data_IF_179933341796
#
_entry.id   IF_179933341796
#
_cell.length_a   1.000
_cell.length_b   1.000
_cell.length_c   1.000
_cell.angle_alpha   90.00
_cell.angle_beta   90.00
_cell.angle_gamma   90.00
#
_symmetry.space_group_name_H-M   'P 1'
#
loop_
_entity.id
_entity.type
_entity.pdbx_description
1 polymer ?
#
# COMPACT_ATOMS: atom_id res chain seq x y z
N UNK A 1 -17.11 -14.12 -6.30
CA UNK A 1 -16.36 -13.80 -5.61
C UNK A 1 -15.58 -12.49 -5.61
N UNK A 2 -14.59 -11.39 -4.32
CA UNK A 2 -14.80 -10.38 -4.72
C UNK A 2 -13.54 -10.22 -5.73
N UNK A 3 -13.81 -9.39 -6.83
CA UNK A 3 -12.47 -8.91 -7.58
C UNK A 3 -11.13 -8.23 -6.91
N UNK A 4 -9.97 -8.80 -7.15
CA UNK A 4 -8.81 -8.51 -6.24
C UNK A 4 -7.59 -7.56 -7.22
N UNK A 5 -7.24 -6.70 -6.54
CA UNK A 5 -6.48 -5.87 -7.30
C UNK A 5 -5.23 -7.24 -8.03
N UNK A 6 -4.32 -6.76 -8.55
CA UNK A 6 -3.23 -7.79 -8.89
C UNK A 6 -2.54 -6.51 -8.50
N UNK A 7 -1.23 -7.74 -8.46
CA UNK A 7 0.44 -6.62 -8.12
C UNK A 7 1.21 -7.08 -9.23
N UNK A 8 1.85 -6.36 -9.83
CA UNK A 8 3.14 -6.41 -10.57
C UNK A 8 4.22 -7.40 -10.26
N UNK A 9 4.64 -7.95 -11.18
CA UNK A 9 5.29 -9.29 -10.84
C UNK A 9 6.60 -9.13 -10.29
N UNK A 10 7.12 -7.58 -10.89
CA UNK A 10 8.38 -7.01 -10.02
C UNK A 10 8.49 -6.84 -8.83
N UNK A 11 6.89 -6.76 -8.26
CA UNK A 11 7.14 -6.51 -6.47
C UNK A 11 7.35 -7.47 -5.87
N UNK A 12 7.33 -8.94 -6.56
CA UNK A 12 7.38 -10.19 -6.29
C UNK A 12 8.96 -10.31 -6.19
N UNK A 13 9.36 -10.46 -7.66
CA UNK A 13 11.01 -9.73 -7.64
C UNK A 13 11.62 -9.08 -6.74
N UNK A 14 11.23 -7.96 -6.51
CA UNK A 14 11.80 -7.40 -5.29
C UNK A 14 11.51 -7.26 -3.85
N UNK A 15 10.95 -7.74 -3.46
CA UNK A 15 10.80 -8.38 -2.36
C UNK A 15 11.47 -10.03 -1.49
N UNK A 16 11.78 -10.57 -2.88
CA UNK A 16 12.50 -11.38 -2.94
C UNK A 16 13.90 -11.60 -2.70
N UNK A 17 14.37 -10.41 -2.71
CA UNK A 17 15.74 -9.64 -2.73
C UNK A 17 16.16 -9.85 -1.28
N UNK A 18 15.14 -9.74 -0.55
CA UNK A 18 15.25 -9.91 1.10
C UNK A 18 16.09 -11.77 1.02
N UNK A 19 14.77 -12.53 0.25
CA UNK A 19 15.38 -13.88 0.60
C UNK A 19 16.67 -14.86 -0.26
N UNK A 20 16.57 -13.79 -1.39
CA UNK A 20 18.06 -14.16 -1.72
C UNK A 20 19.27 -13.85 -1.03
N UNK A 21 19.31 -12.58 -0.55
CA UNK A 21 20.31 -11.77 -0.05
C UNK A 21 20.85 -13.29 1.34
N UNK A 22 19.45 -13.48 2.33
CA UNK A 22 19.64 -14.71 3.35
C UNK A 22 20.05 -16.06 2.62
N UNK A 23 20.01 -16.51 0.95
CA UNK A 23 20.51 -17.39 0.90
C UNK A 23 19.18 -18.53 0.24
N UNK A 24 18.17 -18.22 0.78
CA UNK A 24 16.73 -18.99 0.62
C UNK A 24 16.38 -19.23 -0.96
N UNK A 25 16.35 -20.42 -1.52
CA UNK A 25 16.05 -20.58 -2.44
C UNK A 25 14.21 -20.55 -2.86
N UNK A 26 14.39 -19.92 -3.71
CA UNK A 26 12.94 -19.26 -4.48
C UNK A 26 11.97 -19.56 -4.64
N UNK A 27 12.28 -20.75 -5.12
CA UNK A 27 10.68 -21.47 -5.84
C UNK A 27 10.56 -22.57 -4.39
N UNK A 28 10.83 -23.43 -3.67
CA UNK A 28 9.98 -23.14 -2.86
C UNK A 28 8.78 -22.26 -1.98
N UNK A 29 9.39 -21.19 -2.27
CA UNK A 29 8.64 -19.70 -1.26
C UNK A 29 7.70 -19.20 -1.87
N UNK A 30 7.57 -19.66 -3.48
CA UNK A 30 6.43 -19.05 -4.68
C UNK A 30 5.67 -20.30 -4.62
N UNK A 31 6.00 -22.02 -4.63
CA UNK A 31 5.08 -22.64 -4.23
C UNK A 31 3.89 -22.38 -3.18
N UNK A 32 4.35 -22.06 -2.18
CA UNK A 32 3.85 -21.91 -0.74
C UNK A 32 2.46 -20.86 -0.70
N UNK A 33 3.08 -19.94 -1.36
CA UNK A 33 2.42 -18.94 -1.93
C UNK A 33 1.11 -18.85 -3.48
N UNK A 34 1.10 -20.25 -3.92
CA UNK A 34 0.54 -20.46 -5.06
C UNK A 34 0.77 -19.39 -6.30
N UNK A 35 2.28 -18.98 -5.96
CA UNK A 35 2.53 -18.29 -7.40
C UNK A 35 3.71 -19.29 -8.23
N UNK A 36 3.37 -19.82 -9.33
CA UNK A 36 4.07 -20.51 -10.85
C UNK A 36 5.34 -19.23 -10.53
N UNK A 37 6.80 -20.55 -10.70
CA UNK A 37 7.71 -19.59 -10.67
C UNK A 37 8.28 -18.86 -12.14
N UNK A 38 7.52 -19.41 -13.09
CA UNK A 38 8.32 -18.96 -14.63
C UNK A 38 7.14 -18.15 -14.71
N UNK A 39 5.92 -17.28 -13.61
CA UNK A 39 5.85 -15.73 -14.18
C UNK A 39 6.93 -14.93 -13.74
N UNK A 40 8.12 -15.43 -13.01
CA UNK A 40 8.92 -14.46 -12.83
C UNK A 40 9.45 -13.98 -13.54
N UNK A 41 9.45 -14.53 -15.28
CA UNK A 41 10.51 -14.22 -16.36
C UNK A 41 9.21 -13.40 -16.92
N UNK A 42 8.10 -13.05 -16.67
CA UNK A 42 7.40 -12.65 -17.85
C UNK A 42 6.86 -11.00 -17.07
N UNK A 43 7.96 -10.32 -17.87
CA UNK A 43 7.60 -8.69 -16.75
C UNK A 43 6.33 -8.09 -17.25
N UNK A 44 5.38 -8.76 -17.60
CA UNK A 44 3.90 -8.13 -18.15
C UNK A 44 3.17 -8.46 -16.64
N UNK A 45 3.59 -9.78 -16.67
CA UNK A 45 2.74 -10.97 -15.28
C UNK A 45 2.38 -10.12 -14.26
N UNK A 46 1.14 -10.52 -13.95
CA UNK A 46 0.45 -10.09 -12.73
C UNK A 46 0.18 -11.09 -11.22
N UNK A 47 0.17 -11.15 -10.03
CA UNK A 47 -0.11 -12.15 -9.69
C UNK A 47 -1.38 -11.50 -8.56
N UNK A 48 -2.39 -12.34 -7.85
CA UNK A 48 -3.33 -11.81 -7.39
C UNK A 48 -2.59 -11.35 -5.68
N UNK A 49 -3.55 -10.18 -4.83
CA UNK A 49 -2.98 -10.16 -3.85
C UNK A 49 -2.97 -10.83 -2.42
N UNK A 50 -3.95 -11.72 -2.54
CA UNK A 50 -3.60 -13.25 -1.42
C UNK A 50 -2.42 -13.94 -2.00
N UNK A 51 -2.37 -14.12 -3.53
CA UNK A 51 -0.81 -14.57 -3.12
C UNK A 51 0.40 -13.62 -2.73
N UNK A 52 0.19 -12.73 -3.50
CA UNK A 52 1.29 -11.54 -2.59
C UNK A 52 1.40 -11.82 -1.61
N UNK A 53 0.26 -11.38 -0.60
CA UNK A 53 0.33 -11.60 1.17
C UNK A 53 0.40 -12.72 1.47
N UNK A 54 0.52 -13.92 0.59
CA UNK A 54 0.68 -15.62 1.23
C UNK A 54 2.20 -15.38 1.06
N UNK A 55 3.14 -14.88 -0.05
CA UNK A 55 4.44 -14.49 -0.08
C UNK A 55 4.96 -14.17 1.38
N UNK A 56 4.38 -12.97 1.32
CA UNK A 56 4.69 -12.02 2.65
C UNK A 56 5.04 -13.00 3.69
N UNK A 57 3.68 -13.23 3.91
CA UNK A 57 3.84 -14.24 5.51
C UNK A 57 4.54 -15.29 5.39
N UNK A 58 4.90 -16.07 4.11
CA UNK A 58 5.69 -17.29 4.00
C UNK A 58 7.45 -16.64 4.33
N UNK A 59 7.99 -15.74 3.85
CA UNK A 59 8.97 -14.69 3.97
C UNK A 59 9.18 -14.44 5.44
N UNK A 60 8.25 -13.42 5.93
CA UNK A 60 7.98 -13.29 7.38
C UNK A 60 8.35 -14.16 8.68
N UNK A 61 7.76 -15.54 8.24
CA UNK A 61 8.46 -16.89 8.91
C UNK A 61 9.31 -17.40 8.82
N UNK A 62 9.61 -17.67 7.47
CA UNK A 62 11.10 -18.13 7.14
C UNK A 62 12.08 -17.42 7.29
N UNK A 63 12.34 -16.05 7.20
CA UNK A 63 13.33 -14.97 8.23
C UNK A 63 13.11 -14.36 9.19
N UNK A 64 11.98 -14.77 10.02
CA UNK A 64 11.08 -14.30 11.40
C UNK A 64 11.51 -12.72 11.38
N UNK A 65 11.25 -11.91 10.42
CA UNK A 65 11.67 -10.51 10.42
C UNK A 65 10.35 -10.17 9.49
N UNK A 66 9.90 -8.88 10.07
CA UNK A 66 8.54 -8.43 9.90
C UNK A 66 8.80 -7.21 8.39
N UNK A 67 10.36 -6.93 8.11
CA UNK A 67 10.83 -6.66 6.82
C UNK A 67 11.56 -7.31 5.39
N UNK A 68 11.41 -9.00 5.91
CA UNK A 68 11.52 -9.77 4.89
C UNK A 68 12.82 -10.17 4.40
N UNK A 69 14.12 -9.31 5.69
CA UNK A 69 14.66 -9.46 4.76
C UNK A 69 15.75 -8.70 3.79
N UNK A 70 15.18 -7.55 3.85
CA UNK A 70 15.71 -6.41 2.97
C UNK A 70 16.11 -5.17 3.69
N UNK A 71 16.07 -5.17 5.26
CA UNK A 71 17.16 -4.79 5.63
C UNK A 71 18.25 -5.05 6.79
N UNK A 72 19.03 -4.73 7.09
CA UNK A 72 20.12 -5.27 7.63
C UNK A 72 20.23 -6.34 8.56
N UNK A 73 19.11 -5.57 9.58
CA UNK A 73 18.80 -6.23 11.08
C UNK A 73 17.37 -6.81 10.57
N UNK A 74 17.29 -7.50 11.85
CA UNK A 74 15.89 -8.49 11.31
C UNK A 74 14.56 -8.18 12.22
N UNK A 75 13.60 -7.13 11.61
CA UNK A 75 12.60 -6.46 12.53
C UNK A 75 11.96 -7.57 12.79
N UNK A 76 11.96 -8.21 14.55
CA UNK A 76 10.92 -9.18 15.52
C UNK A 76 9.86 -9.47 14.71
N UNK A 77 9.16 -10.32 14.44
CA UNK A 77 7.82 -10.87 14.73
C UNK A 77 7.08 -10.25 15.72
N UNK A 78 6.01 -8.77 15.85
CA UNK A 78 5.32 -8.64 16.38
C UNK A 78 5.77 -7.04 16.91
N UNK A 79 6.85 -6.52 16.58
CA UNK A 79 7.29 -4.99 16.32
C UNK A 79 6.94 -4.20 15.75
N UNK A 80 5.92 -4.19 14.88
CA UNK A 80 4.79 -3.46 14.53
C UNK A 80 3.59 -3.69 15.15
N UNK A 81 3.23 -4.53 15.86
CA UNK A 81 1.84 -4.89 16.41
C UNK A 81 1.87 -4.00 17.87
N UNK A 82 3.13 -3.83 18.26
CA UNK A 82 3.57 -3.66 19.76
C UNK A 82 3.38 -2.07 19.08
N UNK A 83 3.79 -1.76 17.95
CA UNK A 83 4.12 -0.12 17.66
C UNK A 83 2.89 0.46 17.60
N UNK A 84 1.92 -0.32 16.85
CA UNK A 84 0.84 0.02 16.26
C UNK A 84 -0.34 0.09 17.65
N UNK A 85 -0.20 -0.69 18.86
CA UNK A 85 -1.18 -0.74 19.76
C UNK A 85 -0.86 0.83 20.83
N UNK A 86 0.66 1.35 20.80
CA UNK A 86 0.80 2.97 21.15
C UNK A 86 0.14 4.07 20.64
N UNK A 87 0.15 3.59 18.90
CA UNK A 87 -0.57 4.87 17.94
C UNK A 87 -1.64 4.81 17.73
N UNK A 88 -2.56 3.94 18.47
CA UNK A 88 -4.22 4.03 18.78
C UNK A 88 -4.58 4.58 20.09
N UNK A 89 -3.43 4.83 21.15
CA UNK A 89 -3.81 5.60 22.19
C UNK A 89 -3.69 7.33 22.08
N UNK A 90 -2.76 7.67 20.97
CA UNK A 90 -2.06 9.16 20.62
C UNK A 90 -3.47 9.43 20.48
N UNK A 91 -3.73 10.74 20.51
CA UNK A 91 -4.57 12.16 20.00
C UNK A 91 -4.82 12.29 18.98
N UNK A 92 -3.83 12.79 18.07
CA UNK A 92 -3.53 13.21 16.93
C UNK A 92 -2.76 12.32 16.11
N UNK A 93 -3.27 12.54 14.61
CA UNK A 93 -2.45 11.72 13.68
C UNK A 93 -0.75 12.23 14.01
N UNK A 94 -0.08 13.50 14.01
CA UNK A 94 1.08 14.04 14.16
C UNK A 94 1.78 13.32 15.52
N UNK A 95 1.20 13.18 16.81
CA UNK A 95 1.43 12.29 17.60
C UNK A 95 1.80 10.97 17.14
N UNK A 96 0.77 10.40 16.57
CA UNK A 96 1.02 9.27 16.06
C UNK A 96 2.22 8.53 15.52
N UNK A 97 2.74 9.48 14.60
CA UNK A 97 3.87 9.60 13.34
C UNK A 97 5.08 9.94 14.48
N UNK A 98 5.08 10.63 15.13
CA UNK A 98 5.94 11.26 15.82
C UNK A 98 6.68 9.96 16.85
N UNK A 99 5.82 8.96 17.61
CA UNK A 99 5.60 8.28 18.08
C UNK A 99 6.05 6.78 17.61
N UNK A 100 5.77 6.35 16.33
CA UNK A 100 5.86 5.56 15.58
C UNK A 100 7.45 5.78 14.91
N UNK A 101 7.97 6.32 14.75
CA UNK A 101 9.17 7.37 14.16
C UNK A 101 10.36 6.87 15.08
N UNK A 102 9.87 7.31 16.55
CA UNK A 102 10.52 6.89 17.60
C UNK A 102 10.34 5.00 18.05
N UNK A 103 9.67 4.66 17.57
CA UNK A 103 9.70 3.37 18.14
C UNK A 103 10.89 2.61 16.99
N UNK A 104 10.23 3.05 15.51
CA UNK A 104 11.23 2.24 14.46
C UNK A 104 12.76 2.82 14.01
N UNK A 105 12.90 4.03 14.85
CA UNK A 105 14.68 4.26 15.51
C UNK A 105 14.93 3.62 16.14
N UNK A 106 14.80 3.14 17.35
CA UNK A 106 15.29 2.46 17.52
C UNK A 106 15.51 0.73 17.63
N UNK A 107 15.32 0.41 16.28
CA UNK A 107 15.05 -1.07 15.28
C UNK A 107 15.84 -1.56 14.17
N UNK A 108 15.10 0.23 13.87
CA UNK A 108 15.86 -0.28 11.91
C UNK A 108 17.00 0.73 12.08
N UNK A 109 18.16 0.07 11.63
CA UNK A 109 19.62 1.01 12.08
C UNK A 109 20.06 1.31 10.21
N UNK A 110 18.99 1.26 9.42
CA UNK A 110 19.83 1.51 7.70
C UNK A 110 19.22 3.02 7.47
N UNK A 111 17.77 2.95 7.78
CA UNK A 111 17.32 4.81 7.71
C UNK A 111 16.81 5.56 8.79
N UNK A 112 16.72 6.55 8.80
CA UNK A 112 15.94 7.56 9.66
C UNK A 112 15.15 7.80 9.58
N UNK A 113 13.60 7.33 9.68
CA UNK A 113 12.81 8.22 9.86
C UNK A 113 12.55 9.60 10.17
N UNK A 114 11.30 10.55 9.51
CA UNK A 114 11.67 12.60 9.68
C UNK A 114 10.67 12.56 9.46
N UNK A 115 9.87 13.35 10.53
CA UNK A 115 8.45 14.51 9.98
C UNK A 115 9.08 15.59 10.24
N UNK A 116 8.84 16.42 9.62
CA UNK A 116 9.47 18.13 9.30
C UNK A 116 8.14 18.80 8.66
N UNK A 117 7.84 19.78 9.32
CA UNK A 117 7.08 20.77 9.03
C UNK A 117 7.03 22.10 8.59
N UNK A 118 6.78 22.46 7.53
CA UNK A 118 7.49 23.74 6.63
C UNK A 118 6.62 24.65 5.81
N UNK A 119 6.12 25.51 6.06
CA UNK A 119 5.31 26.28 5.15
C UNK A 119 4.16 25.99 5.01
N UNK A 120 3.34 25.09 5.95
CA UNK A 120 1.70 24.74 5.79
C UNK A 120 2.13 23.44 5.51
N UNK A 121 3.85 22.25 4.53
CA UNK A 121 3.68 21.10 4.23
C UNK A 121 4.07 20.08 5.08
N UNK A 122 3.90 19.20 5.75
CA UNK A 122 4.36 18.14 6.35
C UNK A 122 5.16 17.28 5.36
N UNK A 123 5.88 16.61 5.81
CA UNK A 123 6.98 15.57 4.90
C UNK A 123 7.38 14.84 5.65
N UNK A 124 7.16 13.66 5.57
CA UNK A 124 8.09 12.14 5.67
C UNK A 124 9.24 12.03 5.29
N UNK A 125 10.23 11.93 5.75
CA UNK A 125 11.25 11.71 4.65
C UNK A 125 11.92 9.91 5.41
N UNK A 126 12.36 9.36 4.06
CA UNK A 126 13.31 8.37 4.84
C UNK A 126 14.98 8.00 4.28
N UNK A 127 15.63 8.78 5.58
CA UNK A 127 16.55 9.36 5.27
C UNK A 127 18.07 7.77 5.25
N UNK A 128 18.23 7.29 4.53
CA UNK A 128 19.25 6.48 4.53
C UNK A 128 20.06 6.79 4.85
N UNK A 129 21.45 5.34 6.26
CA UNK A 129 22.59 5.93 6.77
C UNK A 129 23.58 5.25 5.78
N UNK A 130 23.25 4.47 4.68
CA UNK A 130 23.75 3.59 3.86
C UNK A 130 23.77 3.85 2.76
N UNK A 131 24.88 3.32 1.17
CA UNK A 131 24.85 3.45 0.33
C UNK A 131 23.47 2.58 0.02
N UNK A 132 22.53 3.72 -0.99
CA UNK A 132 21.89 2.83 -1.67
C UNK A 132 22.25 1.56 -2.27
N UNK A 133 21.45 0.39 -2.13
CA UNK A 133 21.11 -0.73 -2.86
C UNK A 133 19.70 -1.47 -3.27
N UNK A 134 19.41 -1.73 -4.03
CA UNK A 134 18.15 -2.27 -5.03
C UNK A 134 17.29 -3.06 -3.18
N UNK A 135 17.63 -3.99 -2.44
CA UNK A 135 17.15 -4.22 -1.73
C UNK A 135 16.51 -3.43 -0.16
N UNK A 136 17.62 -2.53 -0.60
CA UNK A 136 17.21 -1.75 0.89
C UNK A 136 16.39 -0.58 0.60
N UNK A 137 16.83 -0.37 -1.24
CA UNK A 137 15.51 1.02 -1.39
C UNK A 137 14.25 0.58 -1.76
N UNK A 138 14.35 -1.24 -2.16
CA UNK A 138 12.53 -1.62 -2.06
C UNK A 138 12.06 -1.61 -0.34
N UNK A 139 13.00 -2.15 0.62
CA UNK A 139 12.39 -1.86 1.74
C UNK A 139 12.37 -0.56 2.38
N UNK A 140 13.00 0.35 2.08
CA UNK A 140 12.55 1.79 2.33
C UNK A 140 11.11 2.08 2.10
N UNK A 141 11.13 2.35 0.13
CA UNK A 141 9.67 2.18 -0.23
C UNK A 141 8.54 1.46 0.40
N UNK A 142 8.79 0.35 0.64
CA UNK A 142 7.98 -0.34 1.49
C UNK A 142 7.28 -0.30 2.65
N UNK A 143 8.29 0.05 3.59
CA UNK A 143 8.22 0.85 4.82
C UNK A 143 7.58 1.71 4.90
N UNK A 144 7.52 3.05 3.55
CA UNK A 144 7.20 4.40 3.38
C UNK A 144 5.16 3.52 2.85
N UNK A 145 5.47 3.13 2.42
CA UNK A 145 4.07 2.25 2.06
C UNK A 145 3.11 2.03 2.95
N UNK A 146 3.81 1.34 4.18
CA UNK A 146 3.01 0.58 5.37
C UNK A 146 2.65 1.93 5.94
N UNK A 147 3.71 2.81 6.39
CA UNK A 147 3.97 4.18 6.97
C UNK A 147 2.28 5.12 6.44
N UNK A 148 2.32 5.34 5.35
CA UNK A 148 1.17 5.99 4.39
C UNK A 148 0.01 5.18 5.12
N UNK A 149 -0.24 4.21 4.70
CA UNK A 149 -1.26 3.29 4.67
C UNK A 149 -1.69 3.25 6.13
N UNK A 150 -0.55 3.04 7.06
CA UNK A 150 -1.05 2.88 8.48
C UNK A 150 -1.65 4.21 8.77
N UNK A 151 -1.13 5.47 8.55
CA UNK A 151 -1.37 6.97 9.18
C UNK A 151 -2.88 7.24 8.43
N UNK A 152 -3.25 6.66 7.11
CA UNK A 152 -4.52 6.94 6.53
C UNK A 152 -5.61 6.22 7.15
N UNK A 153 -5.27 4.70 7.82
CA UNK A 153 -6.15 4.06 8.91
C UNK A 153 -6.34 4.77 9.91
N UNK A 154 -5.30 5.15 11.01
CA UNK A 154 -5.53 5.81 12.06
C UNK A 154 -6.79 7.11 11.83
N UNK A 155 -6.91 8.18 11.29
CA UNK A 155 -7.46 8.69 10.70
C UNK A 155 -8.99 8.58 9.90
N UNK A 156 -9.14 7.15 9.41
CA UNK A 156 -10.03 6.61 8.60
C UNK A 156 -10.15 7.22 7.56
N UNK A 157 -9.30 8.26 6.61
CA UNK A 157 -9.37 8.80 5.80
C UNK A 157 -7.93 8.43 4.77
N UNK A 158 -8.15 8.54 3.38
CA UNK A 158 -6.76 8.58 2.38
C UNK A 158 -6.53 10.15 2.81
N UNK A 159 -5.44 10.12 2.65
CA UNK A 159 -4.41 11.78 3.07
C UNK A 159 -4.43 11.91 2.03
N UNK A 160 -4.51 13.07 1.36
CA UNK A 160 -4.20 13.57 -0.01
C UNK A 160 -2.56 13.88 -0.05
N UNK A 161 -2.02 13.14 -0.72
CA UNK A 161 -0.81 13.42 -1.23
C UNK A 161 -0.31 14.81 -2.25
N UNK A 162 0.73 15.66 -1.55
CA UNK A 162 1.13 16.67 -2.93
C UNK A 162 2.11 16.73 -3.43
N UNK A 163 2.95 14.86 -3.05
CA UNK A 163 4.43 14.52 -3.91
C UNK A 163 4.59 12.95 -3.23
N UNK A 164 5.35 12.46 -3.97
CA UNK A 164 6.11 11.05 -3.65
C UNK A 164 7.48 11.30 -4.30
N UNK A 165 8.40 10.59 -3.58
CA UNK A 165 10.04 11.29 -3.84
C UNK A 165 10.73 10.08 -3.77
N UNK A 166 11.47 9.56 -4.98
CA UNK A 166 12.38 8.40 -4.66
C UNK A 166 13.86 8.88 -5.09
N UNK A 167 14.74 7.96 -4.26
CA UNK A 167 16.03 8.10 -4.61
C UNK A 167 16.61 7.86 -6.17
N UNK A 168 16.51 6.79 -6.53
CA UNK A 168 16.52 6.02 -7.88
C UNK A 168 15.33 5.95 -8.42
N UNK A 169 15.57 5.48 -10.16
CA UNK A 169 14.77 5.60 -10.54
C UNK A 169 12.87 6.69 -10.99
N UNK A 170 12.64 6.65 -11.77
CA UNK A 170 11.16 7.12 -12.32
C UNK A 170 10.03 6.25 -11.10
N UNK A 171 9.39 6.67 -10.67
CA UNK A 171 8.21 6.06 -10.28
C UNK A 171 7.09 5.39 -10.95
N UNK A 172 7.28 3.75 -11.63
CA UNK A 172 6.08 3.74 -12.37
C UNK A 172 5.05 3.84 -12.64
N UNK A 173 4.23 3.66 -13.39
CA UNK A 173 2.88 4.20 -13.39
C UNK A 173 1.70 3.65 -12.48
N UNK A 174 2.29 2.24 -12.10
CA UNK A 174 1.73 1.53 -11.22
C UNK A 174 2.31 2.02 -9.92
N UNK A 175 3.39 2.69 -9.21
CA UNK A 175 3.54 3.26 -8.02
C UNK A 175 2.99 4.74 -8.24
N UNK A 176 2.58 5.69 -8.84
CA UNK A 176 2.02 6.53 -9.27
C UNK A 176 0.45 6.71 -9.00
N UNK A 177 0.10 5.30 -9.51
CA UNK A 177 -1.56 5.20 -9.07
C UNK A 177 -1.95 4.28 -7.67
N UNK A 178 -0.73 3.79 -6.80
CA UNK A 178 -0.55 3.90 -5.59
C UNK A 178 -1.02 4.85 -4.58
N UNK A 179 -0.01 5.68 -4.95
CA UNK A 179 -0.05 7.41 -4.59
C UNK A 179 -1.46 8.39 -4.65
N UNK A 180 -1.74 8.06 -5.54
CA UNK A 180 -2.25 8.64 -6.89
C UNK A 180 -2.04 10.90 -7.11
N UNK A 181 -0.31 10.51 -7.09
CA UNK A 181 0.48 11.24 -7.20
C UNK A 181 2.08 10.89 -7.97
N UNK A 182 2.32 11.97 -9.01
CA UNK A 182 3.57 11.52 -10.04
C UNK A 182 4.56 11.09 -8.87
N UNK A 183 5.35 10.12 -8.55
CA UNK A 183 6.75 9.88 -8.25
C UNK A 183 8.01 10.30 -9.04
N UNK A 184 8.73 11.43 -7.66
CA UNK A 184 9.60 12.23 -8.77
C UNK A 184 11.33 11.20 -7.87
N UNK A 185 11.45 10.91 -9.14
CA UNK A 185 13.19 10.10 -8.94
C UNK A 185 14.14 10.97 -9.04
N UNK A 186 15.31 10.58 -8.77
CA UNK A 186 16.72 11.63 -8.50
C UNK A 186 16.42 12.38 -7.14
N UNK A 187 15.79 12.29 -6.56
CA UNK A 187 14.85 13.19 -4.75
C UNK A 187 16.36 12.69 -4.05
N UNK A 188 17.36 13.46 -2.88
CA UNK A 188 17.77 13.36 -2.08
C UNK A 188 17.30 12.44 -0.66
N UNK A 189 16.51 12.11 -0.76
CA UNK A 189 15.03 10.57 -0.03
C UNK A 189 14.14 10.48 -0.64
N UNK A 190 14.04 9.03 0.00
CA UNK A 190 12.83 8.60 -0.33
C UNK A 190 11.63 9.47 0.58
N UNK A 191 10.57 9.84 -0.01
CA UNK A 191 9.56 10.52 1.45
C UNK A 191 8.18 10.85 0.59
N UNK A 192 7.41 11.70 1.40
CA UNK A 192 6.07 11.91 0.86
C UNK A 192 5.71 13.36 1.41
N UNK A 193 5.09 14.18 0.93
CA UNK A 193 4.73 15.10 1.65
C UNK A 193 2.47 15.00 1.19
N UNK A 194 2.22 16.03 2.31
CA UNK A 194 0.81 16.29 2.12
C UNK A 194 0.64 17.50 3.33
N UNK A 195 -0.81 17.99 3.17
CA UNK A 195 -0.99 19.45 4.03
C UNK A 195 -0.34 19.05 5.53
N UNK A 196 0.00 20.01 5.95
CA UNK A 196 -0.10 20.07 7.62
C UNK A 196 -0.46 19.63 8.50
N UNK A 197 -2.37 20.38 8.18
CA UNK A 197 -3.20 20.17 8.30
C UNK A 197 -3.56 18.85 9.19
N UNK A 198 -3.45 17.65 8.30
CA UNK A 198 -3.62 16.19 8.05
C UNK A 198 -3.05 15.88 9.63
N UNK A 199 -2.13 16.43 10.25
CA UNK A 199 -1.48 15.85 11.25
C UNK A 199 -2.27 16.61 12.61
N UNK A 200 -3.22 16.78 12.42
CA UNK A 200 -4.09 17.52 13.80
C UNK A 200 -5.12 17.19 13.34
N UNK A 201 -5.68 15.90 12.73
CA UNK A 201 -6.87 14.50 12.74
C UNK A 201 -6.79 13.97 14.21
N UNK A 202 -7.82 13.97 14.43
CA UNK A 202 -7.71 13.07 15.55
C UNK A 202 -7.57 11.28 15.24
N UNK A 203 -7.12 10.67 16.24
CA UNK A 203 -6.79 8.71 15.57
C UNK A 203 -8.18 8.51 16.33
N UNK A 204 -8.96 7.59 15.54
CA UNK A 204 -10.54 7.57 15.04
C UNK A 204 -10.40 6.15 15.41
N UNK A 205 -8.90 4.94 15.75
CA UNK A 205 -9.52 3.61 15.80
C UNK A 205 -9.19 3.65 17.43
N UNK A 206 -9.63 2.24 17.74
CA UNK A 206 -9.28 1.49 18.78
C UNK A 206 -9.04 0.33 18.78
N UNK A 207 -8.83 -0.10 20.03
CA UNK A 207 -8.28 -1.60 20.57
C UNK A 207 -9.14 -2.79 19.41
N UNK A 208 -10.21 -2.64 19.17
CA UNK A 208 -11.08 -3.68 18.44
C UNK A 208 -10.81 -3.36 17.14
N UNK A 209 -10.86 -2.36 16.47
CA UNK A 209 -10.36 -1.90 15.39
C UNK A 209 -9.01 -2.61 15.31
N UNK A 210 -8.29 -2.24 15.69
CA UNK A 210 -6.45 -2.68 15.50
C UNK A 210 -5.97 -4.17 15.81
N UNK A 211 -7.63 -4.93 16.26
CA UNK A 211 -7.23 -6.33 16.41
C UNK A 211 -7.86 -6.74 15.02
N UNK A 212 -8.95 -6.01 14.40
CA UNK A 212 -9.02 -6.51 12.82
C UNK A 212 -7.93 -6.32 11.71
N UNK A 213 -7.48 -4.86 12.18
CA UNK A 213 -6.64 -4.62 11.22
C UNK A 213 -5.08 -5.48 11.24
N UNK A 214 -4.66 -5.95 12.11
CA UNK A 214 -3.81 -6.23 12.48
C UNK A 214 -4.13 -8.08 11.79
N UNK A 215 -5.12 -8.24 11.97
CA UNK A 215 -5.06 -9.84 11.51
C UNK A 215 -5.40 -9.93 9.72
N UNK A 216 -6.06 -8.60 9.00
CA UNK A 216 -6.10 -8.88 7.53
C UNK A 216 -4.68 -8.19 7.31
N UNK A 217 -3.25 -8.37 7.83
CA UNK A 217 -1.95 -7.84 8.07
C UNK A 217 -1.60 -9.24 6.79
N UNK A 218 -0.93 -9.19 6.15
CA UNK A 218 -0.12 -7.92 5.40
C UNK A 218 -0.87 -7.27 4.32
N UNK A 219 -1.87 -7.87 3.94
CA UNK A 219 -2.44 -7.66 2.79
C UNK A 219 -2.89 -5.70 2.72
N UNK A 220 -3.46 -5.86 3.57
CA UNK A 220 -3.92 -4.25 3.99
C UNK A 220 -2.54 -3.28 4.07
N UNK A 221 -1.93 -3.57 4.63
CA UNK A 221 -0.49 -2.56 4.74
C UNK A 221 0.28 -2.28 3.31
N UNK A 222 0.62 -3.71 2.54
CA UNK A 222 1.30 -3.41 1.08
C UNK A 222 0.51 -2.81 -0.09
N UNK A 223 -0.77 -3.19 -0.12
CA UNK A 223 -2.18 -2.94 -1.09
C UNK A 223 -2.35 -1.64 -0.46
N UNK A 224 -2.47 -0.65 -1.36
CA UNK A 224 -3.81 0.74 -0.96
C UNK A 224 -4.25 0.78 -0.06
N UNK A 225 -3.95 1.63 0.56
CA UNK A 225 -5.26 1.83 1.95
C UNK A 225 -6.18 1.87 1.11
N UNK A 226 -7.84 1.65 1.46
CA UNK A 226 -8.56 1.11 0.74
C UNK A 226 -9.59 2.04 2.01
N UNK A 227 -10.06 3.62 2.29
CA UNK A 227 -11.14 3.99 2.51
C UNK A 227 -12.49 3.48 1.76
N UNK A 228 -12.70 1.98 2.84
CA UNK A 228 -13.75 1.83 2.40
C UNK A 228 -15.26 2.11 2.35
N UNK A 229 -15.30 3.77 3.22
CA UNK A 229 -16.24 4.81 3.22
C UNK A 229 -16.20 5.22 2.35
N UNK A 230 -15.32 5.51 1.09
CA UNK A 230 -15.19 6.69 0.21
C UNK A 230 -15.69 6.14 -0.96
N UNK A 231 -16.01 7.35 -1.57
CA UNK A 231 -17.50 7.36 -2.64
C UNK A 231 -16.57 6.64 -3.52
N UNK A 232 -15.20 6.31 -4.43
CA UNK A 232 -14.79 5.72 -4.87
C UNK A 232 -15.17 3.83 -4.84
N UNK A 233 -14.80 3.87 -4.07
CA UNK A 233 -15.25 2.59 -3.26
C UNK A 233 -16.66 2.20 -3.25
N UNK A 234 -17.57 2.77 -2.78
CA UNK A 234 -18.71 2.43 -2.84
C UNK A 234 -19.36 2.21 -4.20
N UNK A 235 -18.73 3.06 -5.28
CA UNK A 235 -19.17 2.61 -6.60
C UNK A 235 -18.46 1.45 -7.32
N UNK A 236 -17.14 1.54 -6.35
CA UNK A 236 -16.71 -0.19 -7.26
C UNK A 236 -16.83 -1.01 -6.66
N UNK A 237 -17.55 -1.11 -5.74
CA UNK A 237 -18.40 -2.16 -4.88
C UNK A 237 -19.98 -2.50 -6.23
N UNK A 238 -20.43 -1.65 -6.02
CA UNK A 238 -21.59 -1.80 -7.43
C UNK A 238 -20.73 -1.87 -8.71
N UNK A 239 -20.00 -1.42 -9.23
CA UNK A 239 -19.49 -1.82 -10.44
C UNK A 239 -19.33 -3.34 -10.11
N UNK A 240 -18.40 -3.73 -9.27
CA UNK A 240 -18.09 -5.08 -9.86
C UNK A 240 -19.27 -5.98 -9.19
N UNK A 241 -20.42 -5.57 -8.86
CA UNK A 241 -21.28 -6.47 -9.03
C UNK A 241 -21.86 -7.07 -10.66
N UNK A 242 -21.88 -6.14 -11.50
CA UNK A 242 -21.88 -6.16 -12.80
C UNK A 242 -20.97 -6.66 -13.52
N UNK A 243 -20.00 -7.22 -13.35
CA UNK A 243 -18.62 -7.48 -13.90
C UNK A 243 -19.02 -8.73 -15.06
N UNK A 244 -19.00 -9.09 -16.05
CA UNK A 244 -19.45 -10.07 -17.09
C UNK A 244 -20.50 -9.70 -17.78
N UNK A 245 -21.01 -8.36 -17.21
CA UNK A 245 -22.76 -7.57 -17.97
C UNK A 245 -22.37 -6.43 -18.72
N UNK A 246 -23.25 -5.76 -18.76
CA UNK A 246 -23.21 -4.27 -19.37
C UNK A 246 -23.23 -3.43 -17.48
N UNK A 247 -21.69 -2.37 -17.68
CA UNK A 247 -21.61 -1.78 -16.50
C UNK A 247 -22.32 -0.56 -16.35
N UNK A 248 -22.88 -0.64 -15.61
CA UNK A 248 -23.84 0.75 -14.65
C UNK A 248 -23.07 1.96 -15.61
N UNK A 249 -24.12 3.09 -15.54
CA UNK A 249 -23.72 4.44 -16.28
C UNK A 249 -23.49 5.29 -15.07
N UNK A 250 -22.85 6.47 -14.84
CA UNK A 250 -22.83 7.50 -13.55
C UNK A 250 -24.40 7.69 -13.13
N UNK A 251 -25.17 7.88 -14.32
CA UNK A 251 -26.76 8.23 -13.65
C UNK A 251 -27.14 7.16 -12.99
N UNK A 252 -27.00 5.65 -13.67
CA UNK A 252 -27.55 4.68 -12.79
C UNK A 252 -27.22 4.77 -10.88
N UNK A 253 -25.36 4.81 -11.33
CA UNK A 253 -24.69 4.84 -10.07
C UNK A 253 -25.02 5.72 -9.44
N UNK A 254 -25.18 7.40 -9.43
CA UNK A 254 -26.19 8.23 -8.68
C UNK A 254 -26.95 7.97 -8.33
N UNK A 255 -28.13 7.62 -8.81
CA UNK A 255 -29.48 6.94 -8.25
C UNK A 255 -29.13 5.66 -7.54
N UNK A 256 -28.55 4.73 -7.56
CA UNK A 256 -28.43 3.49 -6.68
C UNK A 256 -27.53 3.86 -5.43
N UNK A 257 -26.64 5.42 -5.39
CA UNK A 257 -26.00 5.77 -3.84
C UNK A 257 -26.58 7.00 -3.73
N UNK A 258 -27.71 7.11 -3.90
CA UNK A 258 -29.08 8.46 -3.49
C UNK A 258 -27.97 9.81 -3.52
N UNK A 259 -27.13 9.88 -4.68
CA UNK A 259 -26.00 11.66 -4.86
C UNK A 259 -26.93 12.07 -6.27
N UNK A 260 -26.84 13.11 -6.08
CA UNK A 260 -26.93 13.74 -7.81
C UNK A 260 -25.81 13.65 -8.15
N UNK A 261 -26.20 13.46 -10.04
CA UNK A 261 -24.57 12.97 -10.70
C UNK A 261 -23.97 14.00 -10.50
N UNK A 262 -23.51 15.63 -10.28
CA UNK A 262 -23.09 16.31 -10.26
C UNK A 262 -22.15 16.55 -9.05
N UNK A 263 -23.25 15.96 -7.74
CA UNK A 263 -22.50 16.15 -6.09
C UNK A 263 -21.13 14.83 -6.78
N UNK A 264 -21.84 14.00 -6.85
CA UNK A 264 -20.70 12.31 -7.57
C UNK A 264 -19.20 13.27 -7.81
N UNK A 265 -19.37 13.39 -9.06
CA UNK A 265 -18.43 13.80 -10.07
C UNK A 265 -17.86 15.00 -9.48
N UNK A 266 -18.58 16.07 -8.45
CA UNK A 266 -17.24 16.75 -7.45
C UNK A 266 -16.46 16.04 -6.60
N UNK A 267 -17.56 15.22 -5.64
CA UNK A 267 -16.66 14.83 -4.49
C UNK A 267 -15.71 13.30 -5.38
N UNK A 268 -15.95 12.97 -6.31
CA UNK A 268 -15.13 11.95 -6.97
C UNK A 268 -13.65 12.94 -7.54
N UNK A 269 -13.98 13.90 -8.11
CA UNK A 269 -12.82 14.72 -8.17
C UNK A 269 -11.95 15.23 -6.70
N UNK A 270 -12.66 15.53 -5.55
CA UNK A 270 -12.29 15.85 -4.36
C UNK A 270 -10.92 14.49 -4.35
N UNK A 271 -11.77 13.56 -4.06
CA UNK A 271 -10.89 12.28 -3.99
C UNK A 271 -9.71 11.91 -4.99
N UNK A 272 -9.58 12.87 -5.72
CA UNK A 272 -8.52 12.77 -7.22
C UNK A 272 -9.06 11.69 -8.47
N UNK A 273 -9.78 11.18 -8.56
CA UNK A 273 -10.62 10.26 -9.27
C UNK A 273 -11.91 10.71 -10.10
N UNK A 274 -11.66 10.43 -11.30
CA UNK A 274 -13.00 9.88 -12.82
C UNK A 274 -13.35 8.64 -12.48
N UNK A 275 -14.96 8.98 -12.66
CA UNK A 275 -15.77 7.85 -12.64
C UNK A 275 -15.49 6.51 -13.91
N UNK A 276 -15.09 7.09 -15.27
CA UNK A 276 -14.79 6.48 -15.95
C UNK A 276 -13.24 5.64 -15.74
N UNK A 277 -12.25 6.24 -14.87
CA UNK A 277 -11.04 5.37 -14.38
C UNK A 277 -11.39 4.22 -13.47
N UNK A 278 -12.19 4.59 -13.06
CA UNK A 278 -13.12 3.42 -11.61
C UNK A 278 -13.56 2.58 -12.43
N UNK A 279 -14.03 2.78 -13.94
CA UNK A 279 -14.63 1.53 -14.66
C UNK A 279 -13.83 0.99 -14.93
N UNK A 280 -12.88 1.48 -15.65
CA UNK A 280 -12.02 0.76 -16.28
C UNK A 280 -11.10 0.28 -15.55
N UNK A 281 -10.24 0.27 -14.85
CA UNK A 281 -9.82 -0.19 -13.57
C UNK A 281 -10.68 -1.70 -12.93
N UNK A 282 -11.51 -1.34 -12.75
CA UNK A 282 -12.90 -2.48 -12.22
C UNK A 282 -12.84 -3.59 -13.43
N UNK A 283 -12.99 -3.35 -14.85
CA UNK A 283 -12.98 -4.35 -15.96
C UNK A 283 -11.76 -4.56 -15.57
N UNK A 284 -10.19 -4.08 -15.58
CA UNK A 284 -9.97 -4.53 -15.95
C UNK A 284 -8.81 -5.96 -14.91
N UNK A 285 -8.83 -5.09 -13.43
CA UNK A 285 -9.01 -6.18 -12.60
C UNK A 285 -10.05 -7.04 -12.44
N UNK A 286 -11.21 -7.06 -12.99
CA UNK A 286 -11.81 -8.37 -13.20
C UNK A 286 -11.34 -9.52 -14.37
N UNK A 287 -10.87 -8.72 -16.23
CA UNK A 287 -10.48 -9.43 -16.82
C UNK A 287 -9.22 -10.17 -16.22
N UNK A 288 -8.01 -10.10 -15.29
CA UNK A 288 -6.99 -10.18 -14.72
C UNK A 288 -7.17 -11.58 -14.05
N UNK A 289 -8.17 -11.45 -12.96
CA UNK A 289 -8.73 -12.08 -12.30
C UNK A 289 -9.40 -13.61 -12.89
N UNK A 290 -10.40 -12.78 -13.82
CA UNK A 290 -10.28 -14.40 -15.31
C UNK A 290 -9.60 -15.21 -15.81
N UNK A 291 -8.26 -14.23 -16.15
CA UNK A 291 -7.43 -15.05 -16.87
C UNK A 291 -6.23 -15.96 -15.49
N UNK A 292 -6.58 -15.64 -14.63
CA UNK A 292 -5.83 -16.37 -13.67
C UNK A 292 -6.67 -17.65 -12.73
N UNK A 293 -7.11 -17.46 -13.21
CA UNK A 293 -8.47 -18.94 -12.67
C UNK A 293 -8.81 -19.45 -13.88
N UNK A 294 -8.95 -19.01 -15.02
CA UNK A 294 -9.16 -20.21 -16.24
C UNK A 294 -8.21 -21.10 -16.13
N UNK A 295 -8.32 -22.38 -16.00
CA UNK A 295 -7.38 -23.14 -17.15
C UNK A 295 -6.94 -22.55 -18.24
N UNK A 296 -5.83 -22.12 -18.59
CA UNK A 296 -5.80 -22.59 -20.03
C UNK A 296 -5.81 -23.65 -20.73
N UNK A 297 -7.18 -23.82 -21.56
CA UNK A 297 -7.32 -24.70 -22.62
C UNK A 297 -6.32 -24.71 -23.42
#
# INVERSE_FOLDING_TARGET
MPIQHTIAIQQVQHILLGALHHGLAVEPLLDRAGIPPALLDASLARISQGQYAALIRVLRRRLRDELWGLMQQPLRPGSFGRCMRQLVRTITLGEALREGFAHFHLLITDFVPRLTVSAGVARLQFVLRRPSEPRLDYGVKAFMLITFNTASWLVARRIPLLGVDYTAGHGSTETSRVYQVPVRGGQPHVGLSFDARWLELPVVQSPQSLREFLAAAPANLIVRYRDTSSLSERIRRLLRKRVGGEMPSLDQVSTALAVAPQTLRRRLREEGRGFQQIKDETRRDAAIELLLHTPLS
#
